data_IF_610562876716
#
_entry.id   IF_610562876716
#
_cell.length_a   1.000
_cell.length_b   1.000
_cell.length_c   1.000
_cell.angle_alpha   90.00
_cell.angle_beta   90.00
_cell.angle_gamma   90.00
#
_symmetry.space_group_name_H-M   'P 1'
#
loop_
_entity.id
_entity.type
_entity.pdbx_description
1 polymer ?
#
# COMPACT_ATOMS: atom_id res chain seq x y z
N UNK A 1 15.77 -2.23 -31.92
CA UNK A 1 14.74 -2.80 -31.27
C UNK A 1 14.93 -2.13 -29.94
N UNK A 2 16.03 -1.88 -29.35
CA UNK A 2 16.08 -1.55 -27.68
C UNK A 2 15.46 0.24 -27.65
N UNK A 3 15.72 0.59 -28.28
CA UNK A 3 14.86 2.02 -28.20
C UNK A 3 13.53 2.38 -27.57
N UNK A 4 12.49 1.49 -28.34
CA UNK A 4 10.84 0.73 -27.80
C UNK A 4 11.00 -0.02 -26.21
N UNK A 5 12.07 -0.60 -26.36
CA UNK A 5 12.10 -0.73 -24.35
C UNK A 5 12.40 0.23 -23.62
N UNK A 6 13.10 1.07 -23.86
CA UNK A 6 13.67 2.43 -23.52
C UNK A 6 12.36 3.06 -22.73
N UNK A 7 11.65 3.46 -23.77
CA UNK A 7 10.45 3.92 -23.70
C UNK A 7 9.41 3.13 -23.65
N UNK A 8 9.31 1.91 -23.37
CA UNK A 8 8.31 1.34 -22.82
C UNK A 8 8.55 0.81 -21.04
N UNK A 9 9.88 1.23 -20.97
CA UNK A 9 10.01 1.49 -19.39
C UNK A 9 9.76 2.38 -18.93
N UNK A 10 9.97 3.84 -19.55
CA UNK A 10 9.82 4.93 -18.99
C UNK A 10 8.36 5.29 -18.62
N UNK A 11 7.48 4.45 -19.83
CA UNK A 11 5.90 4.92 -19.18
C UNK A 11 5.19 3.99 -18.34
N UNK A 12 6.09 2.80 -17.80
CA UNK A 12 5.91 1.73 -16.96
C UNK A 12 6.11 2.47 -16.00
N UNK A 13 7.62 2.84 -15.91
CA UNK A 13 8.11 3.25 -14.54
C UNK A 13 7.25 4.83 -13.61
N UNK A 14 6.72 6.03 -14.88
CA UNK A 14 6.10 6.97 -14.75
C UNK A 14 4.30 6.44 -14.53
N UNK A 15 3.71 5.32 -14.82
CA UNK A 15 2.79 4.77 -14.38
C UNK A 15 2.70 4.40 -12.84
N UNK A 16 3.77 3.65 -12.64
CA UNK A 16 3.63 3.05 -10.92
C UNK A 16 4.22 4.53 -10.09
N UNK A 17 4.57 5.00 -10.06
CA UNK A 17 5.08 6.30 -9.78
C UNK A 17 3.57 6.92 -9.53
N UNK A 18 3.06 7.21 -10.25
CA UNK A 18 1.72 8.12 -10.09
C UNK A 18 0.24 7.16 -9.69
N UNK A 19 0.52 5.77 -10.15
CA UNK A 19 -0.21 4.72 -9.60
C UNK A 19 0.06 4.87 -7.25
N UNK A 20 1.38 5.06 -7.28
CA UNK A 20 1.46 4.66 -5.78
C UNK A 20 0.95 6.17 -4.75
N UNK A 21 1.43 7.19 -5.83
CA UNK A 21 1.31 8.41 -5.62
C UNK A 21 -0.62 8.73 -5.63
N UNK A 22 -1.40 8.13 -6.09
CA UNK A 22 -2.70 8.30 -5.55
C UNK A 22 -3.13 7.46 -4.90
N UNK A 23 -2.42 5.83 -4.60
CA UNK A 23 -2.90 5.03 -3.73
C UNK A 23 -2.41 6.29 -2.54
N UNK A 24 -0.96 6.00 -1.82
CA UNK A 24 -0.97 6.84 -0.76
C UNK A 24 -2.17 8.28 -0.70
N UNK A 25 -2.10 9.23 -1.19
CA UNK A 25 -3.34 10.12 -1.36
C UNK A 25 -4.61 9.66 -1.10
N UNK A 26 -4.93 8.55 -1.58
CA UNK A 26 -6.40 7.70 -1.22
C UNK A 26 -6.30 7.19 0.36
N UNK A 27 -5.32 6.87 0.44
CA UNK A 27 -5.14 6.04 1.79
C UNK A 27 -5.19 7.22 3.66
N UNK A 28 -4.58 8.58 2.63
CA UNK A 28 -4.61 9.65 3.68
C UNK A 28 -6.18 10.43 3.53
N UNK A 29 -6.79 9.78 2.62
CA UNK A 29 -8.40 10.33 2.58
C UNK A 29 -9.13 9.69 3.28
N UNK A 30 -9.11 8.27 3.42
CA UNK A 30 -9.76 7.23 3.85
C UNK A 30 -10.46 7.90 5.19
N UNK A 31 -11.37 7.95 6.04
CA UNK A 31 -11.84 8.24 7.42
C UNK A 31 -11.20 7.15 8.31
N UNK A 32 -10.85 7.75 9.36
CA UNK A 32 -10.33 6.85 10.50
C UNK A 32 -10.81 5.83 10.86
N UNK A 33 -12.21 5.91 10.53
CA UNK A 33 -13.46 5.08 11.13
C UNK A 33 -12.98 3.78 10.07
N UNK A 34 -13.07 3.74 8.92
CA UNK A 34 -12.67 2.70 8.09
C UNK A 34 -11.18 2.38 8.60
N UNK A 35 -10.56 2.76 9.19
CA UNK A 35 -8.96 2.55 9.83
C UNK A 35 -9.30 1.77 11.04
N UNK A 36 -10.60 1.67 11.92
CA UNK A 36 -11.11 1.04 12.81
C UNK A 36 -12.23 0.24 12.97
N UNK A 37 -12.38 -1.06 11.80
CA UNK A 37 -13.08 -1.71 11.71
C UNK A 37 -13.35 -2.48 12.50
N UNK A 38 -14.02 -3.70 13.01
CA UNK A 38 -14.04 -4.57 13.88
C UNK A 38 -13.04 -5.68 13.69
N UNK A 39 -13.40 -5.85 12.41
CA UNK A 39 -12.12 -6.94 11.55
C UNK A 39 -10.34 -6.73 11.81
N UNK A 40 -10.43 -5.13 11.52
CA UNK A 40 -9.01 -4.85 11.85
C UNK A 40 -8.71 -4.66 13.12
N UNK A 41 -9.29 -4.40 14.18
CA UNK A 41 -9.01 -4.55 15.71
C UNK A 41 -8.82 -5.85 16.05
N UNK A 42 -9.42 -7.08 15.44
CA UNK A 42 -9.22 -8.38 15.65
C UNK A 42 -8.08 -8.64 14.78
N UNK A 43 -7.69 -8.18 13.84
CA UNK A 43 -6.19 -8.80 13.19
C UNK A 43 -5.03 -7.88 14.00
N UNK A 44 -4.96 -6.65 14.30
CA UNK A 44 -4.75 -6.16 15.22
C UNK A 44 -4.28 -6.91 16.50
N UNK A 45 -5.32 -7.55 17.45
CA UNK A 45 -4.84 -8.62 18.22
C UNK A 45 -4.46 -9.57 18.39
N UNK A 46 -4.28 -10.21 16.99
CA UNK A 46 -3.99 -11.34 16.70
C UNK A 46 -2.27 -11.32 16.00
N UNK A 47 -1.96 -9.79 15.54
CA UNK A 47 -0.41 -9.83 15.12
C UNK A 47 0.18 -9.11 16.63
N UNK A 48 -0.29 -8.47 17.81
CA UNK A 48 0.12 -8.24 18.86
C UNK A 48 0.28 -9.64 19.89
N UNK A 49 -0.31 -10.41 20.12
CA UNK A 49 -0.30 -11.68 20.62
C UNK A 49 0.96 -12.51 19.78
N UNK A 50 1.26 -12.39 18.63
CA UNK A 50 2.06 -13.39 17.64
C UNK A 50 3.71 -12.44 18.17
N UNK A 51 3.67 -10.88 18.07
CA UNK A 51 5.05 -10.44 18.52
C UNK A 51 4.97 -10.30 20.21
N UNK A 52 3.80 -11.12 21.01
CA UNK A 52 4.69 -11.38 22.34
C UNK A 52 5.23 -12.06 22.46
N UNK A 53 4.96 -13.19 21.75
CA UNK A 53 6.31 -14.62 21.78
C UNK A 53 7.38 -14.55 21.04
N UNK A 54 7.68 -13.49 20.15
CA UNK A 54 8.88 -12.99 19.40
C UNK A 54 9.74 -12.65 19.84
N UNK A 55 9.12 -11.75 21.30
CA UNK A 55 10.55 -11.38 21.93
C UNK A 55 10.83 -11.91 23.24
#
# INVERSE_FOLDING_TARGET
NGLKLCQGRFRLDTRRNFYMQRVVKNWNRLPREAAVSPSLAVFKKHVDEVLRYMV
#
